data_IF_960150277882
#
_entry.id   IF_960150277882
#
_cell.length_a   1.000
_cell.length_b   1.000
_cell.length_c   1.000
_cell.angle_alpha   90.00
_cell.angle_beta   90.00
_cell.angle_gamma   90.00
#
_symmetry.space_group_name_H-M   'P 1'
#
loop_
_entity.id
_entity.type
_entity.pdbx_description
1 polymer ?
#
# COMPACT_ATOMS: atom_id res chain seq x y z
N UNK A 1 70.47 -24.69 61.89
CA UNK A 1 70.89 -25.13 63.81
C UNK A 1 69.20 -25.23 63.51
N UNK A 2 69.03 -26.77 63.47
CA UNK A 2 68.12 -27.61 63.92
C UNK A 2 66.77 -27.23 64.53
N UNK A 3 65.21 -27.82 63.89
CA UNK A 3 64.36 -28.34 64.83
C UNK A 3 63.62 -29.61 63.71
N UNK A 4 63.21 -30.80 64.32
CA UNK A 4 62.77 -31.91 63.35
C UNK A 4 61.66 -32.20 64.15
N UNK A 5 60.68 -32.32 63.89
CA UNK A 5 59.05 -33.37 64.32
C UNK A 5 58.31 -32.52 65.18
N UNK A 6 56.82 -32.87 64.59
CA UNK A 6 55.89 -33.72 65.10
C UNK A 6 54.99 -34.46 63.97
N UNK A 7 54.85 -35.19 63.85
CA UNK A 7 54.37 -36.86 63.23
C UNK A 7 52.32 -36.31 63.71
N UNK A 8 51.78 -36.58 62.49
CA UNK A 8 50.63 -36.80 62.85
C UNK A 8 50.15 -36.91 61.62
N UNK A 9 48.36 -38.13 61.40
CA UNK A 9 48.81 -39.23 61.44
C UNK A 9 48.16 -40.27 60.47
N UNK A 10 48.81 -41.29 59.89
CA UNK A 10 47.94 -42.33 59.06
C UNK A 10 47.09 -42.95 59.82
N UNK A 11 45.93 -42.57 59.26
CA UNK A 11 44.58 -43.11 59.80
C UNK A 11 44.39 -43.75 58.79
N UNK A 12 44.00 -45.40 58.37
CA UNK A 12 43.39 -46.09 57.30
C UNK A 12 41.77 -45.92 57.22
N UNK A 13 41.62 -45.41 55.76
CA UNK A 13 40.24 -44.99 55.85
C UNK A 13 39.94 -44.27 54.22
N UNK A 14 39.12 -44.87 53.44
CA UNK A 14 37.65 -43.57 52.57
C UNK A 14 38.56 -43.68 51.17
N UNK A 15 38.87 -44.84 50.66
CA UNK A 15 38.57 -44.55 48.80
C UNK A 15 36.95 -44.46 48.77
N UNK A 16 36.53 -44.38 49.60
CA UNK A 16 34.88 -43.61 48.94
C UNK A 16 35.11 -41.67 49.31
N UNK A 17 35.81 -41.32 50.54
CA UNK A 17 35.86 -39.59 49.89
C UNK A 17 36.51 -39.60 48.55
N UNK A 18 37.45 -40.06 48.23
CA UNK A 18 37.97 -39.49 46.66
C UNK A 18 37.26 -39.72 45.88
N UNK A 19 36.30 -40.26 45.64
CA UNK A 19 35.75 -40.58 44.57
C UNK A 19 34.00 -39.75 44.57
N UNK A 20 33.96 -39.51 46.03
CA UNK A 20 32.90 -38.08 45.78
C UNK A 20 33.61 -37.21 45.92
N UNK A 21 34.63 -36.55 46.23
CA UNK A 21 35.38 -35.21 45.72
C UNK A 21 35.85 -35.09 44.14
N UNK A 22 35.90 -36.54 43.59
CA UNK A 22 36.20 -36.28 41.89
C UNK A 22 34.65 -36.19 41.28
N UNK A 23 33.58 -36.88 41.83
CA UNK A 23 31.93 -36.16 41.33
C UNK A 23 31.66 -35.26 41.47
N UNK A 24 32.06 -34.39 42.93
CA UNK A 24 31.87 -32.92 43.19
C UNK A 24 32.94 -32.09 42.33
N UNK A 25 33.92 -32.37 41.51
CA UNK A 25 34.60 -31.20 40.91
C UNK A 25 33.90 -31.65 39.48
N UNK A 26 33.52 -32.47 38.86
CA UNK A 26 32.84 -33.11 37.90
C UNK A 26 31.27 -32.27 37.88
N UNK A 27 30.21 -32.10 38.90
CA UNK A 27 29.68 -31.15 38.87
C UNK A 27 29.46 -29.88 38.68
N UNK A 28 30.53 -29.23 39.79
CA UNK A 28 30.98 -27.55 39.76
C UNK A 28 31.58 -27.60 38.52
N UNK A 29 32.00 -28.30 37.20
CA UNK A 29 32.57 -27.89 36.00
C UNK A 29 31.60 -28.21 35.08
N UNK A 30 30.37 -29.31 35.09
CA UNK A 30 29.29 -29.22 34.27
C UNK A 30 28.20 -27.60 34.43
N UNK A 31 28.22 -27.28 35.49
CA UNK A 31 27.41 -25.77 36.33
C UNK A 31 28.24 -24.59 35.85
N UNK A 32 29.49 -24.82 35.66
CA UNK A 32 30.43 -23.69 35.18
C UNK A 32 30.66 -23.99 33.40
N UNK A 33 29.93 -24.94 32.79
CA UNK A 33 29.93 -25.39 31.33
C UNK A 33 28.29 -24.49 31.55
N UNK A 34 27.38 -24.93 32.24
CA UNK A 34 26.03 -24.28 31.55
C UNK A 34 25.60 -23.26 31.86
N UNK A 35 26.94 -22.27 32.82
CA UNK A 35 26.66 -20.80 33.14
C UNK A 35 27.37 -20.05 32.17
N UNK A 36 27.91 -20.80 31.55
CA UNK A 36 28.56 -20.27 30.25
C UNK A 36 28.24 -20.01 28.88
N UNK A 37 26.97 -20.95 28.61
CA UNK A 37 26.81 -21.63 28.08
C UNK A 37 25.12 -20.65 28.17
N UNK A 38 25.09 -20.30 29.30
CA UNK A 38 23.61 -19.26 29.54
C UNK A 38 23.99 -17.96 28.84
N UNK A 39 25.30 -17.64 29.34
CA UNK A 39 26.19 -16.20 29.03
C UNK A 39 26.26 -16.15 27.58
N UNK A 40 26.40 -17.08 26.91
CA UNK A 40 26.84 -17.27 25.42
C UNK A 40 25.24 -16.83 24.59
N UNK A 41 24.44 -17.69 25.02
CA UNK A 41 22.71 -17.77 24.72
C UNK A 41 22.20 -16.09 24.72
N UNK A 42 22.91 -15.77 26.18
CA UNK A 42 22.29 -14.30 26.83
C UNK A 42 22.82 -13.44 25.97
N UNK A 43 23.96 -13.48 25.15
CA UNK A 43 24.81 -12.29 24.69
C UNK A 43 24.71 -12.52 23.35
N UNK A 44 24.27 -13.95 22.45
CA UNK A 44 23.29 -13.82 21.24
C UNK A 44 22.07 -13.51 20.93
N UNK A 45 21.22 -14.05 21.95
CA UNK A 45 19.83 -12.63 22.05
C UNK A 45 19.99 -11.40 21.84
N UNK A 46 20.66 -10.77 22.94
CA UNK A 46 20.53 -9.65 22.94
C UNK A 46 21.52 -9.17 21.51
N UNK A 47 22.20 -9.41 21.17
CA UNK A 47 22.57 -9.30 19.61
C UNK A 47 21.72 -9.61 18.83
N UNK A 48 20.74 -10.52 18.53
CA UNK A 48 19.74 -10.99 17.37
C UNK A 48 18.65 -9.41 17.93
N UNK A 49 18.45 -8.99 19.08
CA UNK A 49 17.70 -7.92 19.20
C UNK A 49 17.75 -6.83 18.87
N UNK A 50 19.57 -6.42 19.08
CA UNK A 50 20.01 -5.27 18.59
C UNK A 50 19.93 -5.28 16.99
N UNK A 51 20.15 -6.47 16.58
CA UNK A 51 19.89 -6.35 14.83
C UNK A 51 18.92 -6.51 14.47
N UNK A 52 17.45 -6.55 14.48
CA UNK A 52 16.23 -6.30 14.36
C UNK A 52 15.69 -5.19 14.49
N UNK A 53 16.62 -4.61 15.85
CA UNK A 53 16.31 -3.42 16.12
C UNK A 53 16.61 -2.63 15.16
N UNK A 54 17.72 -2.62 14.61
CA UNK A 54 18.28 -1.47 13.87
C UNK A 54 18.06 -2.02 11.84
N UNK A 55 17.63 -3.69 11.76
CA UNK A 55 17.08 -3.58 10.73
C UNK A 55 15.62 -2.81 10.90
N UNK A 56 15.11 -2.87 11.65
CA UNK A 56 13.44 -2.46 11.72
C UNK A 56 13.59 -0.53 11.55
N UNK A 57 14.83 0.17 12.28
CA UNK A 57 15.45 1.21 12.16
C UNK A 57 15.82 1.88 10.86
N UNK A 58 16.21 1.24 10.06
CA UNK A 58 16.61 1.59 8.65
C UNK A 58 15.32 1.01 7.19
N UNK A 59 15.22 0.24 8.27
CA UNK A 59 13.17 0.19 7.05
C UNK A 59 12.36 1.04 7.35
N UNK A 60 12.43 2.05 8.69
CA UNK A 60 11.70 3.25 8.83
C UNK A 60 12.28 4.31 8.50
N UNK A 61 13.58 4.35 8.30
CA UNK A 61 14.48 5.52 7.68
C UNK A 61 14.60 5.78 5.91
N UNK A 62 14.77 4.25 5.53
CA UNK A 62 14.37 3.92 4.39
C UNK A 62 12.80 4.16 4.09
N UNK A 63 11.57 3.98 4.61
CA UNK A 63 10.34 4.57 4.27
C UNK A 63 10.35 5.81 4.43
N UNK A 64 11.06 6.65 5.64
CA UNK A 64 11.04 8.39 5.76
C UNK A 64 11.65 8.54 4.30
N UNK A 65 12.99 7.88 3.66
CA UNK A 65 13.33 8.81 3.11
C UNK A 65 12.72 8.66 1.61
N UNK A 66 11.72 7.63 1.64
CA UNK A 66 11.00 7.61 0.27
C UNK A 66 10.25 8.43 0.32
N UNK A 67 9.44 8.93 1.08
CA UNK A 67 7.79 9.89 1.58
C UNK A 67 8.57 10.82 1.02
N UNK A 68 9.48 11.40 0.80
CA UNK A 68 10.01 12.74 0.42
C UNK A 68 10.37 13.79 -0.94
N UNK A 69 10.65 12.13 -1.38
CA UNK A 69 10.59 12.32 -3.33
C UNK A 69 9.17 11.78 -4.30
N UNK A 70 8.49 12.97 -4.03
CA UNK A 70 6.87 13.09 -4.98
C UNK A 70 7.50 13.21 -6.42
N UNK A 71 7.46 13.39 -7.07
CA UNK A 71 6.81 13.56 -8.27
C UNK A 71 6.47 14.81 -9.00
N UNK A 72 7.79 16.24 -8.94
CA UNK A 72 7.28 17.19 -8.85
C UNK A 72 6.96 18.38 -10.18
N UNK A 73 6.73 16.88 -11.55
CA UNK A 73 6.36 17.78 -13.02
C UNK A 73 4.85 16.82 -13.00
N UNK A 74 3.97 17.50 -13.90
CA UNK A 74 2.70 16.76 -14.50
C UNK A 74 3.39 16.34 -16.14
N UNK A 75 2.15 15.59 -16.72
CA UNK A 75 2.01 15.40 -17.69
C UNK A 75 0.74 15.15 -18.27
N UNK A 76 0.54 16.02 -19.56
CA UNK A 76 -0.91 16.17 -19.58
C UNK A 76 -0.49 15.75 -21.42
N UNK A 77 -1.67 15.09 -21.73
CA UNK A 77 -1.18 14.16 -23.15
C UNK A 77 -2.73 14.84 -24.18
N UNK A 78 -2.94 15.90 -25.28
CA UNK A 78 -3.68 15.47 -25.80
C UNK A 78 -4.00 15.19 -27.28
N UNK A 79 -5.33 14.42 -26.97
CA UNK A 79 -5.94 14.04 -28.11
C UNK A 79 -7.11 14.23 -28.72
N UNK A 80 -7.42 14.18 -30.12
CA UNK A 80 -8.43 14.33 -30.53
C UNK A 80 -9.49 12.88 -30.79
N UNK A 81 -11.02 13.56 -30.56
CA UNK A 81 -11.44 12.44 -29.97
C UNK A 81 -12.13 12.04 -32.22
N UNK A 82 -11.69 12.12 -32.79
CA UNK A 82 -12.26 11.95 -34.08
C UNK A 82 -11.47 10.44 -34.18
N UNK A 83 -10.04 10.03 -33.46
CA UNK A 83 -9.93 8.56 -33.48
C UNK A 83 -10.53 7.28 -33.73
N UNK A 84 -11.92 7.99 -32.50
CA UNK A 84 -12.74 6.45 -32.57
C UNK A 84 -13.74 6.62 -33.50
N UNK A 85 -13.85 7.58 -34.66
CA UNK A 85 -14.44 7.42 -35.82
C UNK A 85 -13.90 6.83 -36.84
N UNK A 86 -12.66 6.21 -36.95
CA UNK A 86 -12.46 5.30 -37.58
C UNK A 86 -12.31 3.68 -37.28
N UNK A 87 -12.96 3.85 -36.54
CA UNK A 87 -13.33 2.36 -35.48
C UNK A 87 -14.46 1.50 -36.18
N UNK A 88 -13.95 0.54 -37.08
CA UNK A 88 -15.75 0.29 -37.57
C UNK A 88 -16.69 -0.66 -36.89
N UNK A 89 -16.47 -1.17 -35.66
CA UNK A 89 -17.27 -1.54 -34.65
C UNK A 89 -17.18 -0.76 -33.52
N UNK A 90 -18.63 -0.94 -32.27
CA UNK A 90 -18.51 -0.45 -31.33
C UNK A 90 -18.01 -1.06 -30.24
N UNK A 91 -17.24 -2.57 -30.23
CA UNK A 91 -16.24 -3.11 -29.11
C UNK A 91 -15.02 -2.41 -30.20
N UNK A 92 -14.43 -2.12 -30.90
CA UNK A 92 -13.63 -1.80 -31.51
C UNK A 92 -13.18 0.15 -31.29
N UNK A 93 -14.54 0.48 -31.23
CA UNK A 93 -14.38 1.81 -30.51
C UNK A 93 -13.86 2.26 -29.49
N UNK A 94 -14.57 0.95 -28.49
CA UNK A 94 -14.49 0.98 -26.87
C UNK A 94 -12.93 0.23 -26.70
N UNK A 95 -12.63 -0.90 -27.33
CA UNK A 95 -11.34 -1.47 -27.50
C UNK A 95 -9.83 -0.29 -27.35
N UNK A 96 -9.92 0.49 -28.21
CA UNK A 96 -9.05 1.31 -28.71
C UNK A 96 -8.73 2.52 -27.76
N UNK A 97 -9.96 3.02 -27.58
CA UNK A 97 -9.81 3.53 -26.13
C UNK A 97 -9.39 2.91 -24.95
N UNK A 98 -9.41 2.08 -24.75
CA UNK A 98 -8.85 0.73 -23.71
C UNK A 98 -7.63 1.14 -23.79
N UNK A 99 -6.90 0.75 -25.14
CA UNK A 99 -5.59 0.64 -25.40
C UNK A 99 -4.94 2.27 -25.60
N UNK A 100 -6.05 3.61 -25.83
CA UNK A 100 -5.06 4.50 -25.08
C UNK A 100 -4.75 4.67 -23.40
N UNK A 101 -5.78 4.51 -22.72
CA UNK A 101 -6.10 4.51 -21.17
C UNK A 101 -4.34 3.68 -20.86
N UNK A 102 -4.77 2.55 -20.99
CA UNK A 102 -3.19 1.58 -20.83
C UNK A 102 -1.96 2.24 -21.06
N UNK A 103 -2.11 2.92 -22.41
CA UNK A 103 -0.72 3.64 -22.73
C UNK A 103 -0.39 4.74 -21.97
N UNK A 104 -1.32 5.53 -21.37
CA UNK A 104 -1.52 6.60 -20.51
C UNK A 104 -1.15 6.40 -19.07
N UNK A 105 -1.56 5.07 -18.82
CA UNK A 105 -1.38 4.87 -17.13
C UNK A 105 0.01 4.08 -17.39
N UNK A 106 0.63 3.41 -17.87
CA UNK A 106 1.83 2.83 -18.30
C UNK A 106 3.24 3.88 -18.19
N UNK A 107 2.70 5.52 -18.95
CA UNK A 107 3.83 6.59 -18.90
C UNK A 107 3.51 7.39 -17.41
N UNK A 108 2.54 7.15 -16.60
CA UNK A 108 1.87 8.09 -15.36
C UNK A 108 2.16 9.73 -15.84
N UNK A 109 0.72 9.77 -17.03
CA UNK A 109 0.10 10.19 -17.69
C UNK A 109 -0.85 11.07 -16.32
N UNK A 110 -0.82 12.32 -16.00
CA UNK A 110 -1.50 12.79 -15.02
C UNK A 110 -3.14 13.25 -15.70
N UNK A 111 -2.98 13.84 -17.08
CA UNK A 111 -3.86 14.27 -17.49
C UNK A 111 -4.08 14.16 -18.56
N UNK A 112 -5.60 13.45 -19.33
CA UNK A 112 -5.87 13.63 -21.01
C UNK A 112 -7.21 14.54 -21.23
N UNK A 113 -6.58 15.56 -22.40
CA UNK A 113 -7.34 16.57 -22.51
C UNK A 113 -7.91 16.08 -24.31
N UNK A 114 -9.12 15.89 -24.29
CA UNK A 114 -9.92 15.21 -25.43
C UNK A 114 -9.87 16.18 -26.13
N UNK A 115 -9.97 16.80 -27.43
CA UNK A 115 -10.23 17.91 -28.28
C UNK A 115 -11.24 17.53 -29.21
N UNK A 116 -11.63 18.31 -29.71
CA UNK A 116 -12.73 17.83 -31.09
C UNK A 116 -12.25 19.44 -32.05
N UNK A 117 -11.98 18.71 -33.80
CA UNK A 117 -10.88 18.83 -34.56
C UNK A 117 -12.41 19.56 -35.50
N UNK A 118 -13.18 19.18 -35.62
CA UNK A 118 -14.51 19.66 -36.43
C UNK A 118 -15.57 20.53 -35.82
N UNK A 119 -15.12 20.80 -34.99
CA UNK A 119 -15.98 22.11 -34.44
C UNK A 119 -17.08 22.49 -34.62
N UNK A 120 -17.52 20.85 -33.56
CA UNK A 120 -18.92 20.75 -33.26
C UNK A 120 -19.40 21.20 -31.60
N UNK A 121 -20.53 21.54 -31.06
CA UNK A 121 -20.61 22.61 -30.61
C UNK A 121 -21.01 21.50 -29.47
N UNK A 122 -20.73 20.96 -29.16
CA UNK A 122 -20.95 19.83 -27.65
C UNK A 122 -20.74 20.89 -26.35
N UNK A 123 -21.82 21.65 -26.45
CA UNK A 123 -21.92 22.06 -25.09
C UNK A 123 -21.99 21.53 -23.82
N UNK A 124 -22.38 20.74 -23.69
CA UNK A 124 -22.29 19.53 -22.56
C UNK A 124 -21.97 18.27 -22.37
N UNK A 125 -21.06 17.53 -21.64
CA UNK A 125 -20.15 16.51 -21.73
C UNK A 125 -21.84 14.98 -20.98
N UNK A 126 -22.92 15.51 -21.32
CA UNK A 126 -24.21 15.08 -20.71
C UNK A 126 -24.97 14.78 -22.27
N UNK A 127 -23.62 13.82 -23.52
CA UNK A 127 -24.48 13.13 -24.45
C UNK A 127 -24.98 12.00 -24.69
N UNK A 128 -26.37 12.02 -24.88
CA UNK A 128 -26.60 10.88 -25.13
C UNK A 128 -26.32 9.96 -26.28
N UNK A 129 -25.49 9.03 -26.14
CA UNK A 129 -25.36 8.17 -27.47
C UNK A 129 -26.65 7.59 -28.48
N UNK A 130 -26.39 8.67 -29.61
CA UNK A 130 -27.48 8.41 -30.55
C UNK A 130 -27.32 7.83 -31.76
N UNK A 131 -26.06 6.28 -31.50
CA UNK A 131 -26.09 5.42 -32.36
C UNK A 131 -25.07 5.95 -33.00
N UNK A 132 -24.04 4.36 -34.19
CA UNK A 132 -22.67 4.96 -34.75
C UNK A 132 -23.34 5.50 -36.12
N UNK A 133 -22.36 6.95 -36.12
CA UNK A 133 -22.79 7.82 -37.42
C UNK A 133 -22.55 9.24 -37.32
N UNK A 134 -23.30 9.70 -35.94
CA UNK A 134 -23.32 11.23 -35.83
C UNK A 134 -21.75 11.78 -35.16
N UNK A 135 -20.89 12.74 -36.04
CA UNK A 135 -20.28 13.55 -36.20
C UNK A 135 -20.36 14.30 -34.47
N UNK A 136 -19.43 14.05 -33.75
CA UNK A 136 -19.29 14.76 -32.41
C UNK A 136 -19.30 14.04 -31.29
N UNK A 137 -19.77 12.94 -31.10
CA UNK A 137 -19.82 12.22 -29.89
C UNK A 137 -18.78 11.33 -29.56
N UNK A 138 -17.92 11.35 -30.55
CA UNK A 138 -16.77 10.51 -30.76
C UNK A 138 -15.72 10.72 -29.16
N UNK A 139 -15.35 12.52 -29.13
CA UNK A 139 -15.30 13.14 -28.09
C UNK A 139 -15.51 12.56 -26.55
N UNK A 140 -17.09 12.67 -26.61
CA UNK A 140 -17.61 12.51 -25.14
C UNK A 140 -17.87 11.04 -24.86
N UNK A 141 -17.86 9.78 -25.89
CA UNK A 141 -17.36 8.43 -25.34
C UNK A 141 -16.11 8.52 -25.18
N UNK A 142 -15.35 8.97 -25.90
CA UNK A 142 -13.82 8.45 -25.32
C UNK A 142 -13.48 9.28 -24.05
N UNK A 143 -14.13 10.19 -23.79
CA UNK A 143 -14.14 10.75 -22.32
C UNK A 143 -14.43 10.35 -21.14
N UNK A 144 -15.92 9.66 -21.47
CA UNK A 144 -16.55 8.93 -20.71
C UNK A 144 -15.80 7.39 -20.79
N UNK A 145 -15.47 6.61 -21.53
CA UNK A 145 -14.52 5.42 -21.49
C UNK A 145 -13.36 5.81 -20.54
N UNK A 146 -12.45 6.56 -21.36
CA UNK A 146 -11.38 7.25 -20.09
C UNK A 146 -11.51 7.25 -18.54
N UNK A 147 -12.64 7.90 -18.41
CA UNK A 147 -13.16 8.31 -16.64
C UNK A 147 -13.38 6.94 -16.10
N UNK A 148 -14.22 6.13 -16.83
CA UNK A 148 -14.71 4.84 -16.61
C UNK A 148 -13.63 3.95 -15.96
N UNK A 149 -12.59 3.94 -16.51
CA UNK A 149 -11.21 3.20 -16.73
C UNK A 149 -10.26 3.31 -15.62
N UNK A 150 -10.41 4.98 -15.60
CA UNK A 150 -8.95 5.94 -14.36
C UNK A 150 -10.32 4.97 -13.43
N UNK A 151 -11.46 5.10 -13.29
CA UNK A 151 -11.95 4.96 -11.52
C UNK A 151 -11.93 3.41 -11.19
N UNK A 152 -11.48 3.96 -9.75
CA UNK A 152 -11.65 2.50 -9.31
C UNK A 152 -12.76 1.42 -9.49
N UNK A 153 -12.48 0.11 -9.36
CA UNK A 153 -13.44 -0.74 -9.60
C UNK A 153 -14.96 -0.66 -8.53
N UNK A 154 -14.66 -0.51 -7.37
CA UNK A 154 -15.41 -0.14 -5.94
C UNK A 154 -16.28 0.99 -6.26
N UNK A 155 -15.98 2.12 -7.22
CA UNK A 155 -16.21 3.30 -7.05
C UNK A 155 -17.33 3.50 -8.43
N UNK A 156 -17.18 2.89 -9.52
CA UNK A 156 -17.86 2.68 -10.42
C UNK A 156 -19.60 2.66 -10.23
N UNK A 157 -20.12 1.78 -9.54
CA UNK A 157 -21.47 1.41 -9.07
C UNK A 157 -22.23 3.16 -8.95
N UNK A 158 -21.08 3.80 -8.18
CA UNK A 158 -21.71 4.93 -7.65
C UNK A 158 -21.72 6.30 -8.30
N UNK A 159 -20.53 6.50 -9.21
CA UNK A 159 -20.38 7.86 -10.07
C UNK A 159 -21.04 7.05 -11.66
N UNK A 160 -21.12 5.85 -12.48
CA UNK A 160 -21.25 6.04 -13.42
C UNK A 160 -22.56 4.89 -13.78
N UNK A 161 -23.45 5.66 -14.12
CA UNK A 161 -25.07 4.77 -14.25
C UNK A 161 -24.80 3.83 -15.53
N UNK A 162 -25.52 3.29 -15.52
CA UNK A 162 -25.61 1.89 -17.15
C UNK A 162 -26.16 3.00 -18.31
N UNK A 163 -24.87 3.26 -19.25
CA UNK A 163 -24.48 3.95 -20.21
C UNK A 163 -24.44 3.09 -21.49
N UNK A 164 -25.18 3.26 -22.78
CA UNK A 164 -24.59 2.64 -23.72
C UNK A 164 -23.10 2.24 -24.27
N UNK A 165 -22.71 3.64 -23.94
CA UNK A 165 -20.95 3.92 -24.51
C UNK A 165 -20.82 2.47 -23.36
N UNK A 166 -20.74 2.71 -22.35
CA UNK A 166 -20.11 1.60 -21.46
C UNK A 166 -20.46 0.23 -21.82
N UNK A 167 -21.65 -0.45 -23.10
CA UNK A 167 -21.96 -1.91 -22.52
C UNK A 167 -20.98 -2.46 -23.09
N UNK A 168 -19.88 -2.45 -23.54
CA UNK A 168 -18.67 -3.13 -23.98
C UNK A 168 -17.22 -2.74 -22.74
N UNK A 169 -17.73 -2.48 -21.92
CA UNK A 169 -16.07 -1.94 -20.96
C UNK A 169 -15.73 -3.19 -20.00
N UNK A 170 -16.89 -4.38 -20.31
CA UNK A 170 -16.05 -5.55 -19.78
C UNK A 170 -15.14 -5.83 -20.77
N UNK A 171 -15.01 -5.61 -21.88
CA UNK A 171 -13.86 -6.28 -22.45
C UNK A 171 -12.09 -5.94 -23.04
N UNK A 172 -12.39 -4.81 -22.45
CA UNK A 172 -11.23 -4.05 -21.54
C UNK A 172 -9.90 -4.36 -20.80
N UNK A 173 -8.73 -4.55 -20.91
CA UNK A 173 -8.04 -4.67 -20.10
C UNK A 173 -8.16 -3.77 -19.08
N UNK A 174 -7.99 -4.64 -17.86
CA UNK A 174 -7.22 -3.67 -16.58
C UNK A 174 -5.82 -2.70 -16.68
N UNK A 175 -6.33 -1.75 -15.88
CA UNK A 175 -5.57 -0.68 -15.73
C UNK A 175 -4.58 -0.93 -14.73
N UNK A 176 -4.49 -1.76 -13.98
CA UNK A 176 -4.22 -1.91 -13.11
C UNK A 176 -2.83 -0.93 -12.59
N UNK A 177 -3.59 0.38 -12.24
CA UNK A 177 -2.68 1.28 -11.64
C UNK A 177 -3.01 1.29 -10.00
N UNK A 178 -1.93 2.06 -9.45
CA UNK A 178 -2.44 2.00 -7.99
C UNK A 178 -3.05 2.41 -6.93
N UNK A 179 -3.89 3.07 -7.70
CA UNK A 179 -5.53 3.44 -7.05
C UNK A 179 -6.85 2.47 -6.99
N UNK A 180 -6.14 1.25 -8.13
CA UNK A 180 -6.99 0.33 -8.37
C UNK A 180 -6.42 -1.06 -7.91
N UNK A 181 -6.18 -0.92 -6.17
CA UNK A 181 -6.49 -2.22 -5.27
C UNK A 181 -7.26 -2.76 -5.01
N UNK A 182 -7.03 -3.96 -4.03
CA UNK A 182 -7.23 -4.96 -3.90
C UNK A 182 -8.53 -4.65 -2.43
N UNK A 183 -9.76 -5.43 -2.16
CA UNK A 183 -10.43 -4.91 -1.06
C UNK A 183 -9.46 -5.15 0.14
N UNK A 184 -8.37 -6.37 0.33
CA UNK A 184 -7.74 -6.87 1.08
C UNK A 184 -6.11 -6.29 1.36
N UNK A 185 -6.15 -5.46 0.22
CA UNK A 185 -4.53 -4.70 0.09
C UNK A 185 -4.14 -3.82 1.41
N UNK A 186 -3.19 -3.29 1.50
CA UNK A 186 -3.25 -2.26 2.56
C UNK A 186 -2.18 -1.19 1.58
N UNK A 187 -3.23 0.31 1.88
CA UNK A 187 -2.51 1.46 1.41
C UNK A 187 -2.57 2.79 1.75
N UNK A 188 -1.54 3.58 1.63
CA UNK A 188 -1.60 4.91 2.56
C UNK A 188 -2.79 5.54 1.94
N UNK A 189 -3.02 5.72 0.68
CA UNK A 189 -3.51 6.78 0.07
C UNK A 189 -4.94 5.58 -0.42
N UNK A 190 -6.36 5.85 -0.36
CA UNK A 190 -7.46 5.08 -1.15
C UNK A 190 -8.04 6.16 -1.83
N UNK A 191 -8.80 6.09 -2.92
CA UNK A 191 -10.38 6.97 -3.47
C UNK A 191 -10.67 6.62 -2.42
N UNK A 192 -12.15 7.42 -2.43
CA UNK A 192 -13.02 7.59 -1.91
C UNK A 192 -14.72 8.28 -2.08
N UNK A 193 -15.64 7.73 -1.89
CA UNK A 193 -16.99 8.48 -1.98
C UNK A 193 -17.23 8.77 -0.45
N UNK A 194 -17.69 9.91 -0.64
CA UNK A 194 -18.83 10.60 0.74
C UNK A 194 -19.93 9.86 0.65
N UNK A 195 -20.23 9.07 1.90
CA UNK A 195 -21.59 8.19 1.83
C UNK A 195 -22.84 8.98 2.54
N UNK A 196 -23.73 9.27 2.11
CA UNK A 196 -25.00 10.13 2.63
C UNK A 196 -25.37 9.74 3.79
N UNK A 197 -24.70 9.53 4.75
CA UNK A 197 -24.87 8.92 6.22
C UNK A 197 -25.26 10.13 7.03
N UNK A 198 -26.56 10.69 8.01
CA UNK A 198 -26.68 11.76 8.69
C UNK A 198 -25.15 11.50 9.95
N UNK A 199 -24.78 12.38 10.08
CA UNK A 199 -23.56 12.46 11.13
C UNK A 199 -24.05 14.13 11.39
N UNK A 200 -23.59 14.09 13.31
CA UNK A 200 -24.00 15.33 14.25
C UNK A 200 -22.05 16.25 13.43
N UNK A 201 -22.81 17.43 13.65
CA UNK A 201 -21.88 18.75 12.90
C UNK A 201 -20.91 18.42 14.07
N UNK A 202 -19.48 18.72 12.54
CA UNK A 202 -18.34 18.15 13.48
C UNK A 202 -17.45 16.52 13.99
N UNK A 203 -18.23 15.62 13.77
CA UNK A 203 -18.13 14.68 13.54
C UNK A 203 -17.04 14.11 12.21
N UNK A 204 -16.95 14.71 11.13
CA UNK A 204 -16.48 14.20 10.50
C UNK A 204 -17.48 13.38 9.29
N UNK A 205 -17.70 13.05 7.68
CA UNK A 205 -17.64 12.21 6.91
C UNK A 205 -17.50 10.84 7.42
N UNK A 206 -18.68 9.96 6.80
CA UNK A 206 -18.47 8.76 6.37
C UNK A 206 -17.85 8.85 4.67
N UNK A 207 -16.78 7.59 4.60
CA UNK A 207 -16.47 7.72 3.13
C UNK A 207 -16.08 6.09 2.66
N UNK A 208 -16.73 5.88 1.75
CA UNK A 208 -16.37 4.28 1.23
C UNK A 208 -15.07 4.18 0.31
N UNK A 209 -13.89 3.79 1.04
CA UNK A 209 -12.62 3.52 0.23
C UNK A 209 -12.50 1.72 -0.56
N UNK A 210 -13.81 1.05 -0.41
CA UNK A 210 -13.90 -0.19 -1.08
C UNK A 210 -13.23 -1.41 0.15
N UNK A 211 -13.15 -0.54 1.74
CA UNK A 211 -12.63 -1.83 2.60
C UNK A 211 -13.99 -2.38 2.83
N UNK A 212 -13.84 -3.17 3.72
CA UNK A 212 -14.80 -4.35 4.89
C UNK A 212 -15.87 -3.47 5.72
N UNK A 213 -15.00 -2.50 6.10
CA UNK A 213 -15.59 -1.20 6.39
C UNK A 213 -15.55 0.09 5.93
N UNK A 214 -16.51 0.96 6.33
CA UNK A 214 -16.78 2.49 6.22
C UNK A 214 -15.60 2.95 6.86
N UNK A 215 -14.55 3.76 6.32
CA UNK A 215 -14.28 4.48 7.48
C UNK A 215 -14.73 5.93 7.74
N UNK A 216 -14.44 6.62 9.04
CA UNK A 216 -14.59 7.74 8.71
C UNK A 216 -13.25 9.12 9.10
N UNK A 217 -13.57 9.42 7.80
CA UNK A 217 -13.16 10.53 7.80
C UNK A 217 -12.93 12.02 8.16
N UNK A 218 -12.31 12.47 8.87
CA UNK A 218 -12.12 13.65 9.15
C UNK A 218 -11.25 14.59 8.23
N UNK A 219 -12.29 15.17 7.09
CA UNK A 219 -11.54 16.69 6.26
C UNK A 219 -10.87 17.46 6.96
N UNK A 220 -10.10 17.14 7.25
CA UNK A 220 -8.95 18.70 8.12
C UNK A 220 -8.72 19.37 7.29
N UNK A 221 -9.24 20.55 6.44
CA UNK A 221 -8.49 21.52 5.52
C UNK A 221 -8.27 22.30 6.57
N UNK A 222 -6.58 22.65 6.61
CA UNK A 222 -6.23 23.48 7.72
C UNK A 222 -5.91 25.23 6.81
N UNK A 223 -7.36 25.99 7.01
CA UNK A 223 -6.81 27.19 6.61
C UNK A 223 -5.87 28.25 6.14
N UNK A 224 -5.01 27.60 7.44
CA UNK A 224 -3.62 28.56 7.50
C UNK A 224 -2.18 27.98 6.68
N UNK A 225 -2.27 26.93 6.35
CA UNK A 225 -0.49 26.85 5.88
C UNK A 225 -1.31 25.95 4.03
N UNK A 226 -2.27 25.71 3.79
CA UNK A 226 -2.29 25.70 2.52
C UNK A 226 -1.98 24.22 1.91
N UNK A 227 -2.02 23.47 3.03
CA UNK A 227 -1.52 21.75 2.72
C UNK A 227 -2.60 21.23 3.19
N UNK A 228 -2.59 19.99 2.24
CA UNK A 228 -3.79 18.85 2.42
C UNK A 228 -2.83 18.04 4.10
N UNK A 229 -3.67 18.22 5.06
CA UNK A 229 -2.92 17.35 5.82
C UNK A 229 -2.86 15.47 5.49
N UNK A 230 -2.16 15.15 5.30
CA UNK A 230 -1.93 13.31 5.36
C UNK A 230 -3.13 13.00 5.92
N UNK A 231 -4.12 12.27 5.52
CA UNK A 231 -4.95 11.48 5.93
C UNK A 231 -5.04 10.79 7.18
N UNK A 232 -4.79 11.05 8.38
CA UNK A 232 -4.46 10.03 9.85
C UNK A 232 -5.82 9.32 9.71
N UNK A 233 -6.02 8.33 9.08
CA UNK A 233 -6.73 6.94 9.41
C UNK A 233 -7.04 7.16 11.12
N UNK A 234 -8.37 7.48 11.46
CA UNK A 234 -8.72 7.89 12.62
C UNK A 234 -9.13 6.03 13.36
N UNK A 235 -8.15 5.69 14.12
CA UNK A 235 -8.35 4.31 14.91
C UNK A 235 -9.96 3.95 14.45
N UNK A 236 -9.90 2.99 13.75
CA UNK A 236 -11.09 2.37 14.01
C UNK A 236 -11.57 1.33 15.21
N UNK A 237 -12.87 2.26 15.89
CA UNK A 237 -13.37 1.39 16.91
C UNK A 237 -13.80 -0.03 16.26
#
# INVERSE_FOLDING_TARGET
MAERVKKRPCGPGEHGQRVEWRKWKQQKKEEKKKWKDLKLMKKLERQHAQEEQAKLQQEEEATAQREDQGRPYTLSVALPGSILDNAQSPELRTYLAGQIARACTIFCVDEIVVFDEEGQDAKTVEGEFRGVGKKGQACVQLARILQYLECPQYLRKAFFPKHQDLQFAGLLNPLDSPHHMRQDEESEFREGIVVDRPTRPGHGSFVNCGMKKVGIGRAGWDRHSGHIRPWRAGRVL
#
